data_IF_272210523944
#
_entry.id   IF_272210523944
#
_cell.length_a   1.000
_cell.length_b   1.000
_cell.length_c   1.000
_cell.angle_alpha   90.00
_cell.angle_beta   90.00
_cell.angle_gamma   90.00
#
_symmetry.space_group_name_H-M   'P 1'
#
loop_
_entity.id
_entity.type
_entity.pdbx_description
1 polymer ?
#
# COMPACT_ATOMS: atom_id res chain seq x y z
N UNK A 1 -13.76 -0.53 -7.63
CA UNK A 1 -13.23 -2.04 -6.93
C UNK A 1 -13.83 -2.80 -6.14
N UNK A 2 -12.91 -3.73 -6.14
CA UNK A 2 -13.30 -4.81 -4.59
C UNK A 2 -12.92 -4.30 -3.64
N UNK A 3 -13.83 -4.88 -2.17
CA UNK A 3 -13.15 -4.60 -1.40
C UNK A 3 -12.89 -5.98 -0.34
N UNK A 4 -12.63 -5.49 1.00
CA UNK A 4 -12.18 -6.70 1.77
C UNK A 4 -12.84 -6.63 3.24
N UNK A 5 -13.20 -6.86 4.26
CA UNK A 5 -13.37 -6.60 5.49
C UNK A 5 -12.30 -7.12 6.68
N UNK A 6 -11.62 -6.33 7.28
CA UNK A 6 -10.36 -6.12 8.08
C UNK A 6 -10.64 -5.59 9.87
N UNK A 7 -10.85 -6.65 10.37
CA UNK A 7 -11.04 -6.49 11.57
C UNK A 7 -12.77 -5.45 11.15
N UNK A 8 -13.30 -5.05 11.99
CA UNK A 8 -14.50 -3.88 11.42
C UNK A 8 -14.47 -2.91 10.03
N UNK A 9 -13.25 -2.75 9.91
CA UNK A 9 -12.98 -1.40 8.87
C UNK A 9 -13.28 -2.45 7.16
N UNK A 10 -13.74 -1.72 6.72
CA UNK A 10 -13.60 -1.98 4.57
C UNK A 10 -12.60 -1.11 4.12
N UNK A 11 -12.03 -1.99 3.59
CA UNK A 11 -10.49 -1.74 2.58
C UNK A 11 -10.89 -1.83 1.14
N UNK A 12 -10.34 -1.43 0.06
CA UNK A 12 -9.95 -1.43 -1.01
C UNK A 12 -8.81 -2.59 -1.29
N UNK A 13 -9.08 -3.83 -1.58
CA UNK A 13 -8.56 -4.90 -2.22
C UNK A 13 -7.67 -4.38 -3.35
N UNK A 14 -7.70 -3.80 -4.31
CA UNK A 14 -6.64 -2.76 -5.32
C UNK A 14 -5.99 -1.70 -5.10
N UNK A 15 -4.66 -1.58 -5.70
CA UNK A 15 -4.41 -0.47 -5.48
C UNK A 15 -4.68 0.59 -5.96
N UNK A 16 -5.39 2.21 -5.76
CA UNK A 16 -6.05 3.25 -6.73
C UNK A 16 -5.43 3.40 -7.68
N UNK A 17 -6.36 3.27 -8.74
CA UNK A 17 -5.63 3.87 -10.19
C UNK A 17 -6.41 5.27 -10.97
N UNK A 18 -6.86 6.76 -9.74
CA UNK A 18 -7.56 7.28 -10.27
C UNK A 18 -6.46 8.08 -10.68
N UNK A 19 -7.04 8.81 -11.10
CA UNK A 19 -6.72 9.79 -12.37
C UNK A 19 -8.06 10.57 -13.00
N UNK A 20 -7.38 11.67 -13.52
CA UNK A 20 -8.14 13.07 -14.05
C UNK A 20 -8.30 12.79 -15.30
N UNK A 21 -8.39 13.45 -16.80
CA UNK A 21 -8.00 14.18 -17.70
C UNK A 21 -7.93 15.23 -17.89
N UNK A 22 -7.84 16.02 -16.81
CA UNK A 22 -7.89 17.62 -16.54
C UNK A 22 -6.82 17.65 -15.77
N UNK A 23 -6.43 17.01 -14.86
CA UNK A 23 -5.36 17.25 -13.67
C UNK A 23 -4.60 15.18 -13.77
N UNK A 24 -3.52 15.31 -14.16
CA UNK A 24 -3.01 13.99 -13.76
C UNK A 24 -2.86 14.00 -12.84
N UNK A 25 -3.36 13.52 -11.98
CA UNK A 25 -2.56 12.80 -10.29
C UNK A 25 -2.29 11.01 -10.36
N UNK A 26 -0.95 11.01 -9.69
CA UNK A 26 -0.32 9.61 -9.69
C UNK A 26 0.02 9.63 -10.86
N UNK A 27 1.38 8.52 -11.07
CA UNK A 27 2.42 7.99 -12.22
C UNK A 27 1.55 6.56 -12.41
N UNK A 28 0.97 6.53 -13.43
CA UNK A 28 1.29 5.03 -13.87
C UNK A 28 2.54 4.39 -14.04
N UNK A 29 3.04 3.22 -13.82
CA UNK A 29 4.39 2.55 -13.50
C UNK A 29 4.82 2.48 -15.65
N UNK A 30 6.34 2.83 -15.33
CA UNK A 30 7.09 3.42 -16.72
C UNK A 30 6.08 4.49 -17.42
N UNK A 31 5.26 5.33 -16.87
CA UNK A 31 4.42 6.09 -17.66
C UNK A 31 3.69 6.03 -18.83
N UNK A 32 3.06 4.50 -18.74
CA UNK A 32 2.11 3.61 -19.09
C UNK A 32 0.50 3.33 -18.52
N UNK A 33 -0.19 4.15 -18.87
CA UNK A 33 -1.47 4.14 -18.31
C UNK A 33 -2.40 2.84 -18.60
N UNK A 34 -2.00 1.52 -19.45
CA UNK A 34 -2.51 0.67 -19.06
C UNK A 34 -2.11 -0.21 -18.35
N UNK A 35 -0.84 0.31 -17.42
CA UNK A 35 -0.48 -0.54 -16.25
C UNK A 35 -1.76 -0.15 -15.33
N UNK A 36 -2.00 1.07 -14.84
CA UNK A 36 -2.42 1.35 -14.10
C UNK A 36 -3.85 0.29 -13.68
N UNK A 37 -4.53 -0.50 -14.34
CA UNK A 37 -5.59 -1.43 -14.02
C UNK A 37 -5.23 -2.51 -13.30
N UNK A 38 -4.11 -2.98 -13.50
CA UNK A 38 -3.14 -4.22 -12.65
C UNK A 38 -2.83 -3.15 -11.59
N UNK A 39 -1.87 -2.39 -11.62
CA UNK A 39 -0.95 -2.25 -10.52
C UNK A 39 -1.27 -0.94 -9.90
N UNK A 40 -2.32 -0.10 -10.08
CA UNK A 40 -2.62 1.28 -9.62
C UNK A 40 -2.07 2.44 -9.95
N UNK A 41 -1.96 3.18 -9.17
CA UNK A 41 -0.90 4.68 -9.78
C UNK A 41 0.05 4.68 -8.35
N UNK A 42 1.15 5.35 -8.70
CA UNK A 42 2.31 5.99 -7.55
C UNK A 42 1.28 7.43 -7.03
N UNK A 43 0.99 7.68 -6.24
CA UNK A 43 0.29 9.19 -5.60
C UNK A 43 1.99 10.15 -4.81
N UNK A 44 1.98 10.93 -4.98
CA UNK A 44 2.43 11.71 -3.61
C UNK A 44 1.55 11.84 -2.48
N UNK A 45 1.83 12.30 -1.72
CA UNK A 45 1.07 12.45 -0.80
C UNK A 45 0.26 13.13 -0.42
N UNK A 46 0.61 14.32 -0.83
CA UNK A 46 -0.96 15.55 -1.23
C UNK A 46 -1.64 14.88 -2.12
N UNK A 47 -1.37 14.63 -3.44
CA UNK A 47 -2.56 13.72 -4.31
C UNK A 47 -3.22 12.67 -3.53
N UNK A 48 -2.51 11.53 -2.44
CA UNK A 48 -3.33 10.50 -2.31
C UNK A 48 -4.54 11.09 -1.24
N UNK A 49 -3.92 12.30 -0.50
CA UNK A 49 -4.51 12.52 0.70
C UNK A 49 -6.41 12.70 -0.30
N UNK A 50 -6.47 13.10 -1.27
CA UNK A 50 -7.81 13.68 -2.46
C UNK A 50 -8.07 12.83 -2.65
N UNK A 51 -7.32 11.71 -3.08
CA UNK A 51 -7.75 10.83 -4.56
C UNK A 51 -8.53 9.86 -4.32
N UNK A 52 -9.21 9.61 -2.74
CA UNK A 52 -9.82 8.36 -2.39
C UNK A 52 -11.21 9.12 -3.17
N UNK A 53 -12.17 8.35 -3.32
CA UNK A 53 -13.32 8.77 -3.96
C UNK A 53 -14.39 9.02 -2.41
N UNK A 54 -15.97 9.54 -2.50
CA UNK A 54 -16.66 10.02 -1.98
C UNK A 54 -16.73 8.70 -0.85
N UNK A 55 -17.12 8.97 0.29
CA UNK A 55 -17.34 8.00 1.39
C UNK A 55 -16.17 6.83 1.88
N UNK A 56 -15.04 7.28 1.21
CA UNK A 56 -13.03 6.88 1.21
C UNK A 56 -12.35 7.47 1.50
N UNK A 57 -11.53 7.16 2.27
CA UNK A 57 -10.58 7.68 2.84
C UNK A 57 -8.83 7.59 2.61
N UNK A 58 -8.11 8.09 2.42
CA UNK A 58 -6.33 7.65 2.93
C UNK A 58 -6.52 7.02 4.32
N UNK A 59 -5.92 5.86 4.40
CA UNK A 59 -6.07 5.38 5.91
C UNK A 59 -5.04 5.87 7.03
N UNK A 60 -5.62 6.13 7.88
CA UNK A 60 -4.16 6.78 9.02
C UNK A 60 -3.13 5.30 9.88
N UNK A 61 -2.46 5.39 9.83
CA UNK A 61 -1.37 4.71 10.41
C UNK A 61 -2.25 3.36 11.33
N UNK A 62 -2.50 4.44 12.44
CA UNK A 62 -3.99 3.48 13.20
C UNK A 62 -4.87 2.32 12.82
N UNK A 63 -5.08 2.73 11.26
CA UNK A 63 -5.99 1.73 10.63
C UNK A 63 -5.47 0.64 10.43
N UNK A 64 -4.14 0.70 9.79
CA UNK A 64 -3.00 -0.44 9.57
C UNK A 64 -2.77 -0.80 10.68
N UNK A 65 -2.72 -0.34 12.01
CA UNK A 65 -2.17 -0.75 12.52
C UNK A 65 -3.45 -1.79 13.56
N UNK A 66 -4.66 -1.29 13.59
CA UNK A 66 -6.16 -2.12 13.77
C UNK A 66 -6.22 -3.51 13.01
N UNK A 67 -5.92 -3.44 11.80
CA UNK A 67 -5.90 -4.14 10.55
C UNK A 67 -4.94 -5.39 11.07
N UNK A 68 -3.83 -4.80 11.88
CA UNK A 68 -2.74 -5.57 11.49
C UNK A 68 -2.62 -6.61 12.74
N UNK A 69 -3.59 -5.91 13.77
CA UNK A 69 -3.87 -6.80 15.42
C UNK A 69 -5.20 -7.32 15.31
N UNK A 70 -5.88 -7.15 14.08
CA UNK A 70 -7.38 -8.24 13.82
C UNK A 70 -6.62 -9.06 13.42
N UNK A 71 -6.34 -8.99 12.21
CA UNK A 71 -5.74 -10.41 11.54
C UNK A 71 -4.74 -11.29 11.87
N UNK A 72 -3.78 -10.52 12.86
CA UNK A 72 -2.58 -11.69 13.68
C UNK A 72 -3.04 -11.89 15.10
N UNK A 73 -4.03 -11.22 15.67
CA UNK A 73 -4.35 -11.60 17.02
C UNK A 73 -3.11 -10.87 17.72
N UNK A 74 -2.23 -10.20 17.11
CA UNK A 74 -0.59 -9.91 18.12
C UNK A 74 -1.62 -8.21 18.98
N UNK A 75 -0.61 -7.75 19.82
CA UNK A 75 -0.77 -6.65 20.80
C UNK A 75 0.44 -6.17 20.02
N UNK A 76 0.05 -5.08 19.30
CA UNK A 76 1.41 -4.30 18.13
C UNK A 76 1.98 -3.13 18.86
N UNK A 77 2.86 -2.39 18.82
CA UNK A 77 3.54 -0.66 18.84
C UNK A 77 3.16 -0.13 17.77
N UNK A 78 1.93 1.18 17.79
CA UNK A 78 1.58 1.89 16.33
C UNK A 78 3.22 2.21 15.61
N UNK A 79 4.13 1.84 16.30
CA UNK A 79 5.39 3.14 15.88
C UNK A 79 6.87 2.20 15.46
N UNK A 80 6.24 0.75 15.36
CA UNK A 80 7.26 -0.32 15.50
C UNK A 80 7.32 -0.97 14.16
N UNK A 81 8.26 -1.52 13.43
CA UNK A 81 7.87 -2.46 12.86
C UNK A 81 7.06 -3.53 12.91
N UNK A 82 6.36 -4.15 12.21
CA UNK A 82 5.63 -4.99 12.75
C UNK A 82 5.89 -6.63 12.52
N UNK A 83 6.51 -7.62 13.09
CA UNK A 83 7.09 -8.89 13.06
C UNK A 83 6.16 -9.75 12.42
N UNK A 84 6.46 -11.02 11.78
CA UNK A 84 5.34 -11.90 10.99
C UNK A 84 4.08 -11.43 10.96
N UNK A 85 3.92 -10.35 10.12
CA UNK A 85 2.38 -9.49 10.07
C UNK A 85 2.11 -9.50 8.28
N UNK A 86 3.46 -8.99 7.59
CA UNK A 86 3.30 -8.57 6.51
C UNK A 86 2.75 -9.68 5.37
N UNK A 87 3.05 -11.37 5.67
CA UNK A 87 2.54 -12.51 5.33
C UNK A 87 1.20 -12.30 5.05
N UNK A 88 0.18 -11.93 6.27
CA UNK A 88 -0.92 -11.81 6.08
C UNK A 88 -1.62 -11.09 4.90
N UNK A 89 -0.93 -9.76 4.49
CA UNK A 89 -1.36 -9.00 3.79
C UNK A 89 -0.69 -8.79 2.25
N UNK A 90 0.01 -10.27 1.98
CA UNK A 90 0.76 -10.08 1.25
C UNK A 90 -0.05 -11.09 0.28
N UNK A 91 -0.62 -10.57 -1.09
CA UNK A 91 -0.89 -11.81 -2.09
C UNK A 91 -0.78 -13.02 -2.43
N UNK A 92 -1.35 -14.14 -2.19
CA UNK A 92 -1.18 -15.23 -2.99
C UNK A 92 -1.61 -15.92 -4.45
N UNK A 93 -0.57 -15.25 -5.30
CA UNK A 93 -0.99 -15.19 -6.61
C UNK A 93 0.47 -15.54 -7.44
N UNK A 94 0.05 -15.77 -8.84
CA UNK A 94 1.02 -16.19 -9.43
C UNK A 94 0.67 -15.49 -10.96
N UNK A 95 1.84 -14.93 -11.51
CA UNK A 95 1.36 -14.42 -13.52
C UNK A 95 2.05 -15.60 -14.11
N UNK A 96 1.84 -15.87 -15.32
CA UNK A 96 2.58 -16.75 -16.21
C UNK A 96 3.34 -18.13 -15.38
N UNK A 97 3.00 -18.30 -14.23
CA UNK A 97 4.07 -19.49 -13.51
C UNK A 97 4.46 -18.88 -12.41
N UNK A 98 4.90 -17.43 -12.62
CA UNK A 98 5.97 -17.14 -11.97
C UNK A 98 5.33 -16.21 -10.08
N UNK A 99 5.73 -16.61 -9.48
CA UNK A 99 4.72 -15.71 -7.92
C UNK A 99 4.99 -14.55 -8.00
N UNK A 100 3.91 -13.18 -7.88
CA UNK A 100 3.91 -11.86 -7.64
C UNK A 100 4.68 -11.82 -6.65
N UNK A 101 5.01 -12.47 -5.35
CA UNK A 101 6.10 -12.45 -4.06
C UNK A 101 6.76 -13.12 -4.48
N UNK A 102 8.05 -13.26 -4.93
CA UNK A 102 9.10 -14.46 -4.78
C UNK A 102 9.00 -15.49 -3.15
N UNK A 103 9.40 -16.82 -3.45
CA UNK A 103 9.29 -17.59 -2.18
C UNK A 103 10.29 -17.01 -1.23
N UNK A 104 10.16 -16.60 0.03
CA UNK A 104 11.02 -16.44 0.86
C UNK A 104 10.96 -17.62 1.96
N UNK A 105 12.01 -18.37 2.45
CA UNK A 105 11.10 -19.03 3.72
C UNK A 105 11.60 -18.22 5.15
N UNK A 106 11.55 -16.98 5.01
CA UNK A 106 11.33 -16.42 6.58
C UNK A 106 9.83 -15.47 6.33
N UNK A 107 9.20 -15.60 4.56
CA UNK A 107 7.97 -15.19 5.32
C UNK A 107 7.05 -15.80 4.78
N UNK A 108 6.00 -16.23 5.60
CA UNK A 108 4.70 -16.99 5.10
C UNK A 108 3.55 -16.39 4.88
N UNK A 109 3.68 -16.22 3.35
CA UNK A 109 2.26 -15.67 2.12
C UNK A 109 0.99 -16.00 2.69
N UNK A 110 0.11 -15.76 2.97
CA UNK A 110 -1.13 -16.25 3.19
C UNK A 110 -2.51 -15.47 2.99
N UNK A 111 -2.06 -13.95 2.72
CA UNK A 111 -3.40 -13.22 2.89
C UNK A 111 -4.52 -13.37 3.48
N UNK A 112 -4.70 -13.59 5.09
CA UNK A 112 -5.79 -14.02 5.44
C UNK A 112 -6.18 -12.75 5.96
N UNK A 113 -6.00 -11.46 5.43
CA UNK A 113 -6.58 -10.11 5.55
C UNK A 113 -7.45 -9.69 4.46
N UNK A 114 -6.88 -10.84 3.41
CA UNK A 114 -7.55 -10.09 2.18
C UNK A 114 -7.05 -8.89 1.68
N UNK A 115 -6.30 -8.28 2.30
CA UNK A 115 -5.78 -7.29 1.52
C UNK A 115 -4.88 -6.98 0.44
N UNK A 116 -4.50 -8.19 -0.20
CA UNK A 116 -4.38 -8.92 -1.36
C UNK A 116 -2.93 -7.64 -2.28
N UNK A 117 -2.13 -7.22 -1.38
CA UNK A 117 -0.71 -6.42 -1.64
C UNK A 117 -0.28 -6.88 -2.91
N UNK A 118 0.09 -6.27 -3.68
CA UNK A 118 0.73 -6.50 -5.00
C UNK A 118 2.21 -5.96 -4.91
N UNK A 119 3.55 -6.95 -5.34
CA UNK A 119 4.57 -6.64 -5.51
C UNK A 119 5.08 -5.63 -6.13
N UNK A 120 4.62 -4.21 -6.58
CA UNK A 120 4.59 -2.98 -7.52
C UNK A 120 5.83 -1.96 -7.05
N UNK A 121 6.23 -2.08 -5.88
CA UNK A 121 7.14 -1.01 -5.00
C UNK A 121 7.19 0.42 -4.96
N UNK A 122 7.94 0.91 -5.25
CA UNK A 122 7.37 2.54 -4.86
C UNK A 122 8.00 3.48 -6.10
N UNK A 123 8.12 5.02 -6.29
CA UNK A 123 8.57 5.79 -7.06
C UNK A 123 9.15 6.71 -6.57
N UNK A 124 10.47 7.34 -7.21
CA UNK A 124 10.83 8.77 -6.91
C UNK A 124 10.03 9.11 -8.21
N UNK A 125 8.77 10.11 -7.67
CA UNK A 125 8.65 10.93 -8.32
C UNK A 125 8.82 12.18 -9.40
N UNK A 126 10.46 12.63 -8.67
CA UNK A 126 10.70 13.74 -9.60
C UNK A 126 11.58 13.27 -10.11
N UNK A 127 12.69 12.16 -10.05
CA UNK A 127 12.75 11.04 -11.30
C UNK A 127 12.34 10.43 -11.90
N UNK A 128 11.10 10.31 -12.07
CA UNK A 128 10.08 8.67 -12.37
C UNK A 128 10.56 7.60 -12.34
N UNK A 129 10.96 7.48 -11.55
CA UNK A 129 12.62 6.04 -11.25
C UNK A 129 11.51 5.30 -10.33
N UNK A 130 10.73 3.93 -10.91
CA UNK A 130 10.27 3.08 -10.26
C UNK A 130 11.42 2.06 -9.74
N UNK A 131 10.84 1.45 -7.98
CA UNK A 131 12.23 0.90 -7.71
C UNK A 131 11.49 -0.37 -6.77
N UNK A 132 11.84 -1.74 -6.60
CA UNK A 132 11.74 -2.52 -6.14
C UNK A 132 10.01 -3.44 -6.38
N UNK A 133 10.38 -3.31 -7.60
CA UNK A 133 8.98 -3.76 -8.42
C UNK A 133 9.64 -5.57 -8.19
N UNK A 134 7.96 -6.39 -8.30
CA UNK A 134 8.25 -7.93 -7.68
C UNK A 134 8.95 -8.25 -6.23
N UNK A 135 9.63 -7.14 -5.34
CA UNK A 135 10.40 -7.40 -4.38
C UNK A 135 9.68 -6.54 -3.28
N UNK A 136 9.06 -5.67 -3.34
CA UNK A 136 8.33 -4.68 -2.32
C UNK A 136 6.74 -4.12 -2.61
N UNK A 137 6.50 -3.82 -1.24
CA UNK A 137 5.07 -2.72 -1.90
C UNK A 137 4.88 -1.39 -0.67
N UNK A 138 4.10 -0.66 -1.10
CA UNK A 138 4.98 0.36 0.41
C UNK A 138 3.02 1.70 -0.33
N UNK A 139 2.28 1.47 0.83
CA UNK A 139 1.31 2.43 0.92
C UNK A 139 1.42 3.39 1.83
N UNK A 140 0.87 4.75 1.39
CA UNK A 140 0.63 5.86 1.94
C UNK A 140 -0.58 5.79 2.70
N UNK A 141 0.15 6.49 4.15
CA UNK A 141 -1.15 7.11 5.33
C UNK A 141 -1.55 8.50 5.43
N UNK A 142 -2.42 8.60 6.12
CA UNK A 142 -2.57 9.69 6.00
C UNK A 142 -1.88 10.75 7.41
N UNK A 143 -1.08 10.45 7.97
CA UNK A 143 -0.20 10.35 9.46
C UNK A 143 1.02 11.29 8.89
N UNK A 144 0.49 12.78 9.39
CA UNK A 144 1.93 13.32 9.30
C UNK A 144 2.62 13.06 10.14
N UNK A 145 4.37 13.25 9.62
CA UNK A 145 5.19 13.41 10.58
C UNK A 145 5.88 14.65 10.60
N UNK A 146 5.57 15.42 9.65
CA UNK A 146 6.46 17.30 9.68
C UNK A 146 5.56 17.94 8.56
N UNK A 147 5.80 19.20 8.41
CA UNK A 147 5.27 19.94 6.80
C UNK A 147 6.15 19.10 5.68
N UNK A 148 7.04 18.18 5.66
CA UNK A 148 7.30 17.65 4.04
C UNK A 148 7.68 16.19 4.03
N UNK A 149 7.35 15.30 5.54
CA UNK A 149 7.13 14.06 5.67
C UNK A 149 6.20 13.67 5.97
N UNK A 150 5.33 12.35 5.40
CA UNK A 150 4.21 11.46 6.33
C UNK A 150 4.92 10.57 6.18
N UNK A 151 4.27 9.39 7.17
CA UNK A 151 4.16 7.46 7.42
C UNK A 151 3.67 7.27 6.21
N UNK A 152 4.37 6.40 5.44
CA UNK A 152 3.81 5.13 4.80
C UNK A 152 4.10 3.53 5.71
N UNK A 153 3.61 2.77 4.99
CA UNK A 153 3.66 1.27 5.75
C UNK A 153 4.81 0.84 4.37
N UNK A 154 5.36 -0.75 4.35
CA UNK A 154 6.11 -1.41 3.53
C UNK A 154 6.26 -2.62 3.85
N UNK A 155 6.19 -3.27 2.74
CA UNK A 155 6.38 -4.75 2.90
C UNK A 155 7.64 -5.28 1.49
N UNK A 156 8.72 -6.29 2.30
CA UNK A 156 9.85 -6.77 1.46
C UNK A 156 9.78 -8.28 1.35
N UNK A 157 10.45 -8.84 0.07
CA UNK A 157 9.80 -9.83 -0.04
C UNK A 157 10.34 -10.97 0.85
N UNK A 158 11.82 -10.32 1.41
CA UNK A 158 12.51 -11.39 2.06
C UNK A 158 12.48 -11.17 3.34
N UNK A 159 11.80 -10.16 3.87
CA UNK A 159 12.04 -9.59 5.07
C UNK A 159 10.24 -10.25 5.82
N UNK A 160 10.52 -10.42 6.95
CA UNK A 160 9.13 -11.01 7.80
C UNK A 160 8.67 -9.98 8.63
N UNK A 161 8.57 -8.74 8.47
CA UNK A 161 8.13 -7.59 9.00
C UNK A 161 7.41 -6.86 7.85
N UNK A 162 6.39 -6.03 8.68
CA UNK A 162 5.45 -4.56 7.77
C UNK A 162 6.04 -3.81 8.61
N UNK A 163 7.02 -2.95 7.81
CA UNK A 163 7.79 -2.09 8.49
C UNK A 163 7.07 -0.46 7.94
N UNK A 164 7.38 0.43 9.26
CA UNK A 164 7.32 1.38 9.16
C UNK A 164 7.94 2.65 8.26
N UNK A 165 7.76 3.49 7.36
CA UNK A 165 8.70 4.46 6.51
C UNK A 165 8.01 5.63 7.16
N UNK A 166 9.10 6.46 6.60
CA UNK A 166 8.59 8.35 6.63
C UNK A 166 9.24 8.70 4.70
N UNK A 167 8.39 9.30 4.30
CA UNK A 167 8.26 9.54 3.35
C UNK A 167 8.54 10.86 3.00
N UNK A 168 9.09 11.42 1.79
CA UNK A 168 9.30 13.11 1.67
C UNK A 168 7.56 13.26 0.75
N UNK A 169 7.02 13.96 0.89
CA UNK A 169 5.42 14.27 0.72
C UNK A 169 5.46 14.36 -1.31
N UNK A 170 6.35 15.64 -1.38
CA UNK A 170 6.44 15.70 -2.95
C UNK A 170 6.91 14.68 -4.12
N UNK A 171 7.87 13.85 -3.46
CA UNK A 171 8.60 13.35 -4.07
C UNK A 171 9.27 11.11 -4.04
N UNK A 172 8.81 11.16 -2.76
CA UNK A 172 7.95 9.59 -2.86
C UNK A 172 6.80 9.48 -3.30
N UNK A 173 6.80 8.10 -4.28
CA UNK A 173 5.45 7.69 -4.68
C UNK A 173 4.78 6.68 -4.29
N UNK A 174 4.31 6.58 -3.68
CA UNK A 174 3.18 5.12 -3.38
C UNK A 174 2.39 4.81 -3.27
N UNK A 175 1.89 3.34 -3.28
CA UNK A 175 0.30 3.27 -3.93
C UNK A 175 -0.41 3.75 -2.29
N UNK A 176 -1.91 4.09 -2.95
CA UNK A 176 -3.13 4.16 -2.17
C UNK A 176 -4.26 2.85 -1.71
N UNK A 177 -4.07 2.81 -1.08
CA UNK A 177 -5.54 1.64 -0.66
C UNK A 177 -6.36 2.47 0.69
N UNK A 178 -7.82 2.71 -0.45
CA UNK A 178 -8.84 3.39 0.47
C UNK A 178 -9.39 2.95 1.64
N UNK A 179 -9.83 3.25 2.30
CA UNK A 179 -10.66 2.94 3.97
C UNK A 179 -11.86 3.39 3.73
N UNK A 180 -13.27 2.81 3.76
CA UNK A 180 -14.42 3.58 4.04
C UNK A 180 -14.28 4.02 5.20
N UNK A 181 -14.89 5.59 5.23
CA UNK A 181 -15.80 6.20 5.92
C UNK A 181 -16.97 5.54 6.83
N UNK A 182 -17.09 5.62 8.08
CA UNK A 182 -17.89 5.11 8.89
C UNK A 182 -18.93 6.48 9.28
N UNK A 183 -19.48 6.32 8.75
CA UNK A 183 -21.04 7.12 9.34
C UNK A 183 -21.35 7.20 10.94
#
# INVERSE_FOLDING_TARGET
>A
YYTTTIGEDTWFKQNLAYTTTENKIGLAYLDCEATSDVMGRFYSWEEAMTACPDGWRLPEESDFHKAAEAVTGKSLSLVEDWKDVNGAFMVYASFNGDQLWEYWPAVKVSNDSGFSALSFGWCNLGEKKFQGVTKSAAFWTASEVNDSQAVYRYMVVDKPYFYRGIGDKDNFGASVRCIKIEE
#
